data_IF_426538662207
#
_entry.id   IF_426538662207
#
_cell.length_a   1.000
_cell.length_b   1.000
_cell.length_c   1.000
_cell.angle_alpha   90.00
_cell.angle_beta   90.00
_cell.angle_gamma   90.00
#
_symmetry.space_group_name_H-M   'P 1'
#
loop_
_entity.id
_entity.type
_entity.pdbx_description
1 polymer ?
#
# COMPACT_ATOMS: atom_id res chain seq x y z
N UNK A 1 -9.00 -0.49 23.81
CA UNK A 1 -7.91 -1.15 22.68
C UNK A 1 -7.91 -0.21 21.60
N UNK A 2 -6.62 0.56 20.99
CA UNK A 2 -6.49 1.02 19.77
C UNK A 2 -7.13 -0.05 18.33
N UNK A 3 -7.79 0.59 17.42
CA UNK A 3 -8.26 0.32 16.38
C UNK A 3 -6.97 -0.09 15.96
N UNK A 4 -6.79 -1.37 15.42
CA UNK A 4 -5.55 -1.78 13.90
C UNK A 4 -5.66 -1.32 12.92
N UNK A 5 -4.75 -0.36 12.85
CA UNK A 5 -4.73 0.04 11.10
C UNK A 5 -3.59 -0.33 10.11
N UNK A 6 -3.99 -0.06 9.10
CA UNK A 6 -3.52 -0.32 8.22
C UNK A 6 -2.45 1.20 7.67
N UNK A 7 -1.03 1.01 7.90
CA UNK A 7 -0.41 2.61 7.59
C UNK A 7 0.19 2.69 6.09
N UNK A 8 0.09 3.15 5.26
CA UNK A 8 1.24 3.38 4.45
C UNK A 8 2.63 3.55 4.43
N UNK A 9 3.23 3.66 3.44
CA UNK A 9 4.83 3.62 3.70
C UNK A 9 5.46 5.24 3.78
N UNK A 10 4.60 6.15 3.50
CA UNK A 10 4.41 7.36 3.95
C UNK A 10 4.09 7.77 5.68
N UNK A 11 2.87 7.08 6.05
CA UNK A 11 2.44 7.13 7.92
C UNK A 11 3.41 6.57 8.67
N UNK A 12 4.07 5.84 7.47
CA UNK A 12 5.48 5.10 8.55
C UNK A 12 6.84 6.03 8.83
N UNK A 13 7.17 7.01 7.77
CA UNK A 13 8.42 7.50 7.44
C UNK A 13 7.58 8.78 8.36
N UNK A 14 6.62 9.17 7.89
CA UNK A 14 6.30 10.23 8.97
C UNK A 14 6.08 10.26 10.19
N UNK A 15 5.51 9.37 11.01
CA UNK A 15 5.71 8.84 12.40
C UNK A 15 7.04 8.56 13.22
N UNK A 16 8.09 8.33 11.81
CA UNK A 16 9.19 7.91 12.72
C UNK A 16 10.16 9.28 12.58
N UNK A 17 9.62 9.84 11.72
CA UNK A 17 10.56 11.44 12.01
C UNK A 17 10.10 12.04 13.22
N UNK A 18 8.18 12.40 13.71
CA UNK A 18 8.00 12.87 14.30
C UNK A 18 8.74 12.22 15.79
N UNK A 19 8.60 11.05 15.87
CA UNK A 19 9.51 9.77 16.78
C UNK A 19 10.78 10.45 17.01
N UNK A 20 11.62 10.66 16.29
CA UNK A 20 13.01 11.34 16.09
C UNK A 20 12.96 12.52 16.58
N UNK A 21 12.03 13.46 16.45
CA UNK A 21 11.92 15.33 16.77
C UNK A 21 11.48 15.24 17.92
N UNK A 22 10.39 14.43 18.44
CA UNK A 22 10.35 14.13 19.97
C UNK A 22 11.39 13.80 21.39
N UNK A 23 12.22 12.74 20.34
CA UNK A 23 12.83 11.78 21.73
C UNK A 23 14.46 11.85 21.38
N UNK A 24 14.32 12.85 19.98
CA UNK A 24 16.14 13.06 19.37
C UNK A 24 16.90 11.67 19.25
N UNK A 25 16.19 10.28 19.66
CA UNK A 25 16.90 9.32 18.62
C UNK A 25 15.86 8.09 18.82
N UNK A 26 16.02 7.20 17.60
CA UNK A 26 15.44 6.04 17.21
C UNK A 26 16.39 5.13 17.48
N UNK A 27 15.81 3.70 17.96
CA UNK A 27 16.67 2.82 17.59
C UNK A 27 17.51 2.41 16.71
N UNK A 28 17.99 1.20 16.34
CA UNK A 28 18.79 0.61 15.31
C UNK A 28 17.03 0.56 14.07
N UNK A 29 16.73 -0.49 14.77
CA UNK A 29 15.81 -1.26 14.12
C UNK A 29 14.79 0.24 13.38
N UNK A 30 14.22 0.94 14.26
CA UNK A 30 13.50 1.79 13.58
C UNK A 30 14.39 3.18 12.71
N UNK A 31 15.66 3.07 12.59
CA UNK A 31 16.18 3.96 12.16
C UNK A 31 16.34 3.01 10.25
N UNK A 32 16.51 1.90 10.22
CA UNK A 32 16.67 0.28 9.28
C UNK A 32 14.89 0.99 8.76
N UNK A 33 13.78 0.59 9.48
CA UNK A 33 12.47 1.14 8.91
C UNK A 33 12.26 2.43 8.28
N UNK A 34 12.90 4.00 9.08
CA UNK A 34 12.78 4.92 8.21
C UNK A 34 13.78 5.33 6.95
N UNK A 35 14.97 4.74 6.80
CA UNK A 35 15.13 4.69 5.62
C UNK A 35 14.84 3.53 4.66
N UNK A 36 14.40 2.48 4.54
CA UNK A 36 13.43 1.58 3.99
C UNK A 36 12.22 2.45 3.40
N UNK A 37 11.12 2.99 5.02
CA UNK A 37 9.86 3.97 4.44
C UNK A 37 9.85 5.36 3.21
N UNK A 38 11.24 6.06 3.76
CA UNK A 38 11.58 7.20 2.59
C UNK A 38 11.92 6.26 1.37
N UNK A 39 12.50 5.23 0.99
CA UNK A 39 13.08 5.00 -0.09
C UNK A 39 11.32 3.92 -0.26
N UNK A 40 10.91 3.59 -0.16
CA UNK A 40 9.55 2.64 -0.36
C UNK A 40 8.55 3.89 -1.06
N UNK A 41 8.69 4.93 -0.33
CA UNK A 41 7.49 6.20 -0.28
C UNK A 41 7.98 6.80 -1.33
N UNK A 42 9.21 6.64 -1.95
CA UNK A 42 9.56 7.90 -3.09
C UNK A 42 9.34 7.26 -4.21
N UNK A 43 9.39 8.13 -5.30
CA UNK A 43 9.14 7.67 -6.83
C UNK A 43 10.36 6.51 -7.59
N UNK A 44 11.62 6.31 -6.58
CA UNK A 44 12.54 5.05 -6.97
C UNK A 44 12.29 4.01 -6.86
N UNK A 45 10.60 3.68 -6.49
CA UNK A 45 10.43 2.19 -5.74
C UNK A 45 9.87 1.87 -7.24
N UNK A 46 8.77 2.48 -7.51
CA UNK A 46 7.95 1.90 -9.06
C UNK A 46 7.52 3.07 -9.99
N UNK A 47 8.73 4.69 -9.50
CA UNK A 47 7.95 5.67 -10.06
C UNK A 47 6.95 6.65 -9.76
N UNK A 48 6.16 6.27 -8.89
CA UNK A 48 5.27 6.80 -8.17
C UNK A 48 5.21 7.01 -6.77
N UNK A 49 4.91 7.87 -6.37
CA UNK A 49 4.99 8.32 -4.59
C UNK A 49 3.95 7.57 -3.95
N UNK A 50 4.69 7.03 -2.85
CA UNK A 50 2.89 6.76 -1.87
C UNK A 50 2.64 7.36 -1.81
N UNK A 51 1.12 8.21 -1.22
CA UNK A 51 0.60 9.15 -0.77
C UNK A 51 -0.36 9.14 0.34
N UNK A 52 -0.33 8.95 1.29
CA UNK A 52 -1.34 8.23 2.42
C UNK A 52 -2.50 8.44 2.01
N UNK A 53 -3.20 9.84 1.53
CA UNK A 53 -4.23 9.70 1.09
C UNK A 53 -4.79 8.94 -0.41
N UNK A 54 -4.09 8.63 -1.14
CA UNK A 54 -4.16 7.49 -2.62
C UNK A 54 -3.93 6.54 -2.15
N UNK A 55 -3.00 5.95 -1.02
CA UNK A 55 -3.21 4.75 -0.50
C UNK A 55 -4.50 4.21 -0.01
N UNK A 56 -4.90 4.96 1.15
CA UNK A 56 -6.46 5.36 1.49
C UNK A 56 -7.58 5.28 0.62
N UNK A 57 -7.61 6.18 -0.13
CA UNK A 57 -8.38 5.71 -1.45
C UNK A 57 -8.46 4.46 -2.12
N UNK A 58 -7.35 4.05 -2.59
CA UNK A 58 -7.03 2.46 -3.39
C UNK A 58 -7.63 1.41 -2.16
N UNK A 59 -7.21 1.75 -1.27
CA UNK A 59 -7.44 0.76 -0.24
C UNK A 59 -8.79 0.39 0.11
N UNK A 60 -9.55 1.64 0.25
CA UNK A 60 -11.08 1.39 0.47
C UNK A 60 -11.84 1.33 -0.84
N UNK A 61 -11.27 1.83 -2.01
CA UNK A 61 -11.97 1.10 -3.27
C UNK A 61 -11.99 -0.23 -3.40
N UNK A 62 -10.57 -0.92 -3.08
CA UNK A 62 -10.26 -2.40 -3.14
C UNK A 62 -11.25 -3.59 -1.82
N UNK A 63 -11.91 -2.66 -0.55
CA UNK A 63 -12.89 -3.33 0.19
C UNK A 63 -13.92 -3.22 -0.43
N UNK A 64 -14.61 -2.14 -1.32
CA UNK A 64 -15.64 -2.74 -2.39
C UNK A 64 -16.12 -4.01 -2.85
N UNK A 65 -14.85 -4.74 -3.49
CA UNK A 65 -14.50 -5.62 -4.66
C UNK A 65 -14.92 -7.19 -3.33
N UNK A 66 -15.67 -7.61 -3.31
CA UNK A 66 -16.34 -8.73 -2.18
C UNK A 66 -15.62 -9.45 -2.20
N UNK A 67 -14.84 -10.10 -3.30
CA UNK A 67 -13.44 -11.11 -3.01
C UNK A 67 -12.51 -10.87 -2.17
N UNK A 68 -12.14 -9.45 -2.00
CA UNK A 68 -11.25 -8.55 -1.23
C UNK A 68 -11.63 -7.92 -0.33
N UNK A 69 -12.80 -7.86 0.13
CA UNK A 69 -13.52 -7.63 1.29
C UNK A 69 -13.03 -7.94 2.75
N UNK A 70 -13.12 -9.00 2.20
CA UNK A 70 -12.66 -10.85 3.02
C UNK A 70 -11.48 -10.64 3.43
N UNK A 71 -10.55 -9.88 3.46
CA UNK A 71 -9.00 -9.96 3.28
C UNK A 71 -8.44 -8.27 2.96
N UNK A 72 -8.71 -7.49 4.67
CA UNK A 72 -8.31 -6.02 4.33
C UNK A 72 -6.75 -6.25 3.95
N UNK A 73 -5.93 -6.90 4.52
CA UNK A 73 -4.23 -6.87 4.66
C UNK A 73 -4.19 -6.89 3.26
N UNK A 74 -5.06 -7.58 2.54
CA UNK A 74 -4.76 -7.59 0.57
C UNK A 74 -4.91 -6.45 -0.01
N UNK A 75 -6.30 -5.95 0.31
CA UNK A 75 -6.81 -4.58 -0.18
C UNK A 75 -5.53 -3.27 0.20
N UNK A 76 -4.73 -3.28 1.37
CA UNK A 76 -3.91 -2.38 2.09
C UNK A 76 -2.75 -2.90 0.91
N UNK A 77 -2.00 -4.20 0.74
CA UNK A 77 -0.93 -4.41 0.14
C UNK A 77 -0.68 -4.16 -1.34
N UNK A 78 -2.07 -4.32 -1.91
CA UNK A 78 -2.46 -3.89 -3.23
C UNK A 78 -2.38 -2.46 -3.25
N UNK A 79 -2.95 -1.16 -2.22
CA UNK A 79 -2.73 0.12 -2.40
C UNK A 79 -1.16 0.32 -1.87
N UNK A 80 -0.82 -0.22 -1.43
CA UNK A 80 1.08 -0.03 -1.16
C UNK A 80 1.51 -0.41 -2.49
N UNK A 81 1.44 -1.75 -2.97
CA UNK A 81 2.03 -2.14 -4.04
C UNK A 81 1.93 -1.53 -5.30
N UNK A 82 1.30 -0.84 -5.19
CA UNK A 82 0.40 -0.17 -7.10
C UNK A 82 0.96 -0.82 -8.12
N UNK A 83 0.30 -2.33 -8.38
CA UNK A 83 0.50 -3.18 -9.60
C UNK A 83 -0.42 -2.62 -10.77
N UNK A 84 0.68 -2.40 -11.72
CA UNK A 84 0.38 -1.42 -13.21
C UNK A 84 0.09 -2.23 -14.09
N UNK A 85 0.21 -4.03 -13.70
CA UNK A 85 0.00 -5.09 -15.04
C UNK A 85 -0.70 -6.08 -14.43
N UNK A 86 -1.28 -6.80 -14.81
CA UNK A 86 -2.22 -8.49 -14.69
C UNK A 86 -1.25 -9.16 -13.63
N UNK A 87 0.33 -9.51 -14.34
CA UNK A 87 0.62 -10.24 -13.22
C UNK A 87 1.18 -9.85 -12.20
N UNK A 88 1.40 -8.25 -11.82
CA UNK A 88 1.96 -8.01 -10.48
C UNK A 88 0.28 -8.44 -9.49
N UNK A 89 -0.49 -8.17 -10.10
CA UNK A 89 -1.91 -8.23 -9.57
C UNK A 89 -2.17 -9.92 -8.83
N UNK A 90 -2.19 -10.53 -10.10
CA UNK A 90 -2.14 -11.95 -9.77
C UNK A 90 -0.85 -12.42 -8.71
N UNK A 91 0.64 -11.44 -8.84
CA UNK A 91 1.70 -12.53 -7.69
C UNK A 91 1.33 -11.75 -6.25
N UNK A 92 0.50 -10.88 -6.43
CA UNK A 92 -0.09 -10.62 -4.81
C UNK A 92 -1.15 -11.43 -4.38
N UNK A 93 -2.28 -12.05 -5.12
CA UNK A 93 -3.76 -12.20 -4.67
C UNK A 93 -3.08 -13.66 -4.64
N UNK A 94 -1.83 -14.49 -5.25
CA UNK A 94 -1.78 -15.83 -4.93
C UNK A 94 -1.25 -15.90 -3.86
N UNK A 95 -1.17 -15.47 -2.56
CA UNK A 95 -1.20 -15.11 -1.09
C UNK A 95 -2.00 -15.73 -0.12
N UNK A 96 -3.66 -15.82 -1.00
CA UNK A 96 -4.49 -15.85 -0.32
C UNK A 96 -4.79 -17.70 -0.87
N UNK A 97 -4.93 -17.73 -2.00
CA UNK A 97 -5.18 -19.22 -2.51
C UNK A 97 -7.03 -18.71 -3.30
N UNK A 98 -6.88 -17.07 -3.27
CA UNK A 98 -8.31 -17.42 -4.01
C UNK A 98 -8.28 -16.80 -5.29
N UNK A 99 -9.30 -17.56 -6.52
CA UNK A 99 -9.43 -17.99 -7.83
C UNK A 99 -9.97 -15.74 -8.18
N UNK A 100 -9.08 -15.34 -8.87
CA UNK A 100 -9.77 -14.00 -9.68
C UNK A 100 -9.64 -14.28 -10.57
N UNK A 101 -10.93 -13.85 -11.21
CA UNK A 101 -10.90 -14.20 -12.71
C UNK A 101 -10.56 -12.86 -13.71
N UNK A 102 -10.15 -12.71 -14.96
CA UNK A 102 -9.62 -12.14 -15.86
C UNK A 102 -10.80 -10.39 -15.65
N UNK A 103 -12.16 -10.75 -15.56
CA UNK A 103 -12.61 -8.90 -15.66
C UNK A 103 -12.18 -8.66 -13.86
N UNK A 104 -12.26 -9.41 -12.74
CA UNK A 104 -11.74 -9.18 -11.40
C UNK A 104 -10.45 -8.26 -11.23
N UNK A 105 -9.36 -9.07 -12.35
CA UNK A 105 -8.27 -8.19 -12.09
C UNK A 105 -7.93 -7.21 -12.83
N UNK A 106 -8.64 -7.05 -14.33
CA UNK A 106 -8.84 -5.87 -14.68
C UNK A 106 -9.52 -4.46 -13.74
N UNK A 107 -10.64 -4.90 -13.54
CA UNK A 107 -11.46 -3.51 -11.85
C UNK A 107 -10.05 -3.09 -11.23
N UNK A 108 -9.28 -4.20 -10.46
CA UNK A 108 -8.37 -3.81 -9.66
C UNK A 108 -7.22 -2.98 -9.98
N UNK A 109 -7.01 -2.90 -11.71
CA UNK A 109 -5.87 -2.14 -12.48
C UNK A 109 -6.24 -1.33 -12.65
N UNK A 110 -8.01 -1.10 -13.13
CA UNK A 110 -8.39 0.40 -13.21
C UNK A 110 -8.58 1.30 -11.75
N UNK A 111 -8.82 0.61 -10.89
CA UNK A 111 -8.92 1.49 -9.33
C UNK A 111 -7.29 1.89 -9.35
N UNK A 112 -6.38 1.53 -9.77
CA UNK A 112 -4.93 1.98 -9.43
C UNK A 112 -4.56 2.78 -10.34
N UNK A 113 -4.92 2.63 -11.62
CA UNK A 113 -5.02 3.42 -12.97
C UNK A 113 -5.57 4.72 -12.15
N UNK A 114 -6.89 5.01 -12.31
CA UNK A 114 -7.40 6.12 -11.65
C UNK A 114 -7.18 6.74 -10.92
N UNK A 115 -6.04 5.81 -9.59
CA UNK A 115 -5.68 6.59 -8.33
C UNK A 115 -4.60 7.51 -8.67
N UNK A 116 -3.67 6.52 -9.64
CA UNK A 116 -2.29 7.13 -9.90
C UNK A 116 -1.78 8.10 -10.66
N UNK A 117 -3.01 8.19 -11.90
CA UNK A 117 -3.26 9.00 -12.92
C UNK A 117 -2.48 8.60 -14.14
N UNK A 118 -2.77 7.64 -14.74
CA UNK A 118 -2.19 7.11 -15.62
C UNK A 118 -3.20 6.31 -16.68
N UNK A 119 -3.26 7.47 -17.67
CA UNK A 119 -3.96 6.64 -18.54
C UNK A 119 -3.51 6.10 -19.54
#
# INVERSE_FOLDING_TARGET
MSEEKYLSYQDVRDMLNDAQERRGFLTYEQKLALHHAEWAASDARNGYKTETKVFNDMRNAFLEIEKIAKFPDLAAKLAEIIPLHSEDVRAILASRRISFDETEINQILDIVRQNVGVE
#
